data_IF_295072127678
#
_entry.id   IF_295072127678
#
_cell.length_a   1.000
_cell.length_b   1.000
_cell.length_c   1.000
_cell.angle_alpha   90.00
_cell.angle_beta   90.00
_cell.angle_gamma   90.00
#
_symmetry.space_group_name_H-M   'P 1'
#
loop_
_entity.id
_entity.type
_entity.pdbx_description
1 polymer ?
#
# COMPACT_ATOMS: atom_id res chain seq x y z
N UNK A 1 26.53 2.88 8.41
CA UNK A 1 25.38 3.21 9.54
C UNK A 1 24.50 1.70 9.39
N UNK A 2 23.74 1.62 10.57
CA UNK A 2 22.81 0.53 10.16
C UNK A 2 21.91 0.61 9.79
N UNK A 3 20.99 0.42 8.69
CA UNK A 3 19.85 0.67 8.41
C UNK A 3 18.61 0.01 9.67
N UNK A 4 17.42 1.01 10.27
CA UNK A 4 16.67 0.29 10.63
C UNK A 4 15.71 -0.87 10.07
N UNK A 5 15.56 -1.82 10.88
CA UNK A 5 14.87 -3.11 10.16
C UNK A 5 13.34 -2.83 9.91
N UNK A 6 12.68 -1.56 10.13
CA UNK A 6 11.59 -1.02 9.31
C UNK A 6 11.48 -0.57 8.42
N UNK A 7 12.68 0.18 8.40
CA UNK A 7 13.11 1.06 6.78
C UNK A 7 13.55 0.02 5.68
N UNK A 8 14.42 -0.83 6.00
CA UNK A 8 14.70 -1.84 5.33
C UNK A 8 12.84 -3.25 4.94
N UNK A 9 12.31 -3.26 5.84
CA UNK A 9 10.77 -4.15 5.46
C UNK A 9 10.01 -2.93 4.18
N UNK A 10 10.02 -1.90 4.52
CA UNK A 10 9.14 -0.96 4.11
C UNK A 10 10.40 -0.80 2.56
N UNK A 11 11.03 -0.49 2.35
CA UNK A 11 11.97 -0.59 1.26
C UNK A 11 12.11 -1.81 0.41
N UNK A 12 12.04 -3.15 1.24
CA UNK A 12 11.75 -4.49 0.58
C UNK A 12 10.58 -4.31 0.05
N UNK A 13 9.31 -3.71 0.63
CA UNK A 13 8.29 -3.96 0.04
C UNK A 13 7.90 -3.04 -1.57
N UNK A 14 8.55 -1.60 -0.88
CA UNK A 14 8.56 -1.06 -2.11
C UNK A 14 9.24 -1.63 -3.56
N UNK A 15 10.99 -1.78 -2.87
CA UNK A 15 11.40 -2.84 -4.30
C UNK A 15 10.31 -3.66 -5.02
N UNK A 16 9.89 -4.73 -4.48
CA UNK A 16 8.96 -5.51 -5.15
C UNK A 16 7.74 -4.88 -5.63
N UNK A 17 7.45 -4.16 -5.31
CA UNK A 17 5.87 -3.30 -5.67
C UNK A 17 6.43 -2.86 -6.93
N UNK A 18 7.57 -1.75 -7.08
CA UNK A 18 8.28 -0.86 -8.66
C UNK A 18 8.56 -2.44 -9.25
N UNK A 19 9.35 -3.17 -8.55
CA UNK A 19 9.78 -4.56 -9.27
C UNK A 19 8.66 -5.14 -10.20
N UNK A 20 7.47 -4.90 -9.75
CA UNK A 20 6.48 -5.83 -10.82
C UNK A 20 5.61 -4.18 -11.51
N UNK A 21 5.78 -3.41 -11.42
CA UNK A 21 5.70 -2.32 -12.16
C UNK A 21 6.65 -2.50 -13.13
N UNK A 22 7.77 -2.19 -12.71
CA UNK A 22 9.26 -2.16 -13.98
C UNK A 22 8.66 -3.42 -15.10
N UNK A 23 8.72 -4.43 -14.77
CA UNK A 23 8.40 -6.07 -15.31
C UNK A 23 7.38 -5.68 -15.97
N UNK A 24 6.32 -5.69 -15.76
CA UNK A 24 4.41 -5.79 -16.01
C UNK A 24 4.06 -4.38 -17.44
N UNK A 25 4.58 -3.88 -16.50
CA UNK A 25 4.08 -2.57 -17.29
C UNK A 25 4.94 -1.87 -17.85
N UNK A 26 6.19 -1.84 -17.71
CA UNK A 26 7.25 -1.29 -18.72
C UNK A 26 8.37 -2.34 -19.74
N UNK A 27 8.36 -3.25 -19.18
CA UNK A 27 8.98 -4.21 -20.08
C UNK A 27 8.42 -5.07 -20.80
N UNK A 28 7.15 -5.78 -20.44
CA UNK A 28 6.34 -6.44 -20.87
C UNK A 28 5.29 -6.03 -21.74
N UNK A 29 4.63 -4.66 -21.08
CA UNK A 29 3.37 -3.70 -21.78
C UNK A 29 2.46 -4.79 -21.26
N UNK A 30 2.50 -5.44 -20.35
CA UNK A 30 1.39 -5.98 -19.48
C UNK A 30 0.58 -5.54 -18.50
N UNK A 31 -0.17 -4.45 -18.67
CA UNK A 31 -0.52 -3.76 -17.36
C UNK A 31 -1.63 -4.79 -16.23
N UNK A 32 -0.60 -4.63 -14.91
CA UNK A 32 -1.19 -5.64 -13.96
C UNK A 32 -2.80 -5.35 -13.46
N UNK A 33 -3.93 -5.67 -13.38
CA UNK A 33 -5.03 -5.04 -12.82
C UNK A 33 -4.98 -5.03 -11.22
N UNK A 34 -5.23 -3.70 -10.86
CA UNK A 34 -5.16 -3.45 -9.68
C UNK A 34 -5.44 -4.11 -8.45
N UNK A 35 -6.79 -4.92 -8.76
CA UNK A 35 -6.86 -5.99 -7.63
C UNK A 35 -6.10 -7.14 -7.76
N UNK A 36 -5.23 -7.66 -8.78
CA UNK A 36 -4.05 -8.72 -8.78
C UNK A 36 -3.03 -8.34 -8.00
N UNK A 37 -2.43 -7.13 -8.69
CA UNK A 37 -1.21 -6.54 -8.32
C UNK A 37 -1.46 -6.43 -6.28
N UNK A 38 -2.51 -6.19 -5.67
CA UNK A 38 -2.63 -6.06 -4.46
C UNK A 38 -2.95 -7.05 -4.03
N UNK A 39 -3.78 -8.73 -4.62
CA UNK A 39 -3.30 -9.78 -4.28
C UNK A 39 -2.63 -10.09 -3.78
N UNK A 40 -1.35 -10.04 -4.65
CA UNK A 40 0.39 -10.35 -4.74
C UNK A 40 1.19 -9.72 -3.61
N UNK A 41 1.06 -8.36 -3.94
CA UNK A 41 1.24 -7.60 -2.98
C UNK A 41 0.86 -8.39 -1.11
N UNK A 42 0.16 -8.39 -0.90
CA UNK A 42 -0.35 -8.69 0.14
C UNK A 42 0.38 -10.41 0.52
N UNK A 43 0.48 -11.17 -0.32
CA UNK A 43 1.18 -12.20 -0.21
C UNK A 43 2.70 -12.01 0.17
N UNK A 44 3.18 -10.84 -0.80
CA UNK A 44 4.92 -10.57 -0.73
C UNK A 44 4.80 -9.56 1.20
N UNK A 45 3.95 -9.36 1.56
CA UNK A 45 3.88 -8.27 2.56
C UNK A 45 3.97 -9.29 3.87
N UNK A 46 3.13 -10.38 3.25
CA UNK A 46 2.97 -11.76 5.07
C UNK A 46 4.21 -12.47 5.05
N UNK A 47 5.20 -12.35 3.81
CA UNK A 47 6.55 -13.40 3.52
C UNK A 47 7.60 -12.27 3.63
N UNK A 48 7.23 -11.28 3.58
CA UNK A 48 8.30 -10.09 4.35
C UNK A 48 8.42 -9.95 6.00
N UNK A 49 6.89 -10.03 6.76
CA UNK A 49 6.96 -10.07 7.75
C UNK A 49 7.25 -11.42 8.62
N UNK A 50 7.03 -12.17 7.90
CA UNK A 50 7.00 -13.68 8.48
C UNK A 50 8.82 -14.09 8.39
N UNK A 51 9.88 -13.35 7.62
CA UNK A 51 11.12 -12.82 7.79
C UNK A 51 11.50 -11.96 8.42
N UNK A 52 10.97 -10.87 8.59
CA UNK A 52 11.53 -10.34 9.98
C UNK A 52 10.82 -10.11 10.85
N UNK A 53 9.94 -10.75 11.51
CA UNK A 53 9.60 -11.30 12.90
C UNK A 53 9.96 -12.97 13.05
N UNK A 54 10.43 -13.28 12.37
CA UNK A 54 11.14 -14.56 12.62
C UNK A 54 11.50 -15.06 13.92
N UNK A 55 12.34 -14.08 14.51
CA UNK A 55 13.09 -14.14 16.01
C UNK A 55 12.58 -13.06 16.65
N UNK A 56 12.46 -12.74 18.17
CA UNK A 56 12.02 -11.77 18.85
C UNK A 56 13.17 -10.51 18.69
N UNK A 57 14.64 -11.28 18.28
CA UNK A 57 15.59 -10.21 17.95
C UNK A 57 14.72 -9.01 17.18
N UNK A 58 14.83 -9.92 15.98
CA UNK A 58 14.38 -9.20 14.55
C UNK A 58 12.65 -8.60 14.95
N UNK A 59 12.02 -9.44 15.60
CA UNK A 59 10.65 -8.67 15.84
C UNK A 59 10.97 -7.43 16.49
N UNK A 60 11.68 -7.55 17.84
CA UNK A 60 11.63 -5.93 18.22
C UNK A 60 12.35 -5.07 17.54
N UNK A 61 13.35 -5.09 16.88
CA UNK A 61 14.08 -4.30 16.31
C UNK A 61 13.31 -3.46 15.02
N UNK A 62 11.83 -4.36 14.30
CA UNK A 62 10.96 -4.20 13.24
C UNK A 62 10.49 -2.91 13.84
N UNK A 63 9.65 -3.12 15.47
CA UNK A 63 8.68 -2.51 16.23
C UNK A 63 9.31 -1.22 17.12
N UNK A 64 10.75 -1.13 17.21
CA UNK A 64 11.49 -0.46 17.97
C UNK A 64 11.46 1.12 17.41
N UNK A 65 11.42 1.72 16.10
CA UNK A 65 11.43 2.62 15.75
C UNK A 65 9.51 3.22 16.34
N UNK A 66 8.94 2.31 16.03
CA UNK A 66 7.68 3.37 16.21
C UNK A 66 7.28 3.49 18.28
N UNK A 67 7.93 1.84 18.72
CA UNK A 67 8.09 2.19 20.13
C UNK A 67 8.56 3.72 20.59
N UNK A 68 9.66 3.55 20.09
CA UNK A 68 10.62 4.90 20.62
C UNK A 68 9.66 6.32 19.85
N UNK A 69 9.12 6.33 18.62
CA UNK A 69 7.88 7.72 18.31
C UNK A 69 7.07 7.65 19.20
N UNK A 70 6.43 6.79 19.88
CA UNK A 70 5.04 6.98 20.94
C UNK A 70 5.82 7.15 22.39
N UNK A 71 6.65 6.48 23.08
CA UNK A 71 7.42 6.60 24.10
C UNK A 71 8.38 7.55 24.46
N UNK A 72 9.08 7.97 23.50
CA UNK A 72 10.45 9.03 23.87
C UNK A 72 9.60 9.78 24.06
N UNK A 73 9.70 11.16 25.05
CA UNK A 73 9.38 12.24 25.42
C UNK A 73 10.06 13.37 24.17
N UNK A 74 11.29 13.07 24.23
CA UNK A 74 12.01 13.66 23.17
C UNK A 74 11.76 13.75 21.63
N UNK A 75 10.92 13.19 21.05
CA UNK A 75 9.92 12.46 19.95
C UNK A 75 8.76 13.35 19.61
N UNK A 76 8.08 13.96 21.04
CA UNK A 76 6.94 14.36 21.02
C UNK A 76 6.41 15.35 20.03
N UNK A 77 7.50 16.42 19.38
CA UNK A 77 7.11 17.03 17.83
C UNK A 77 6.56 15.65 16.68
N UNK A 78 7.61 15.23 16.86
CA UNK A 78 7.57 14.33 15.33
C UNK A 78 6.58 13.36 15.88
N UNK A 79 6.40 13.16 17.04
CA UNK A 79 4.90 12.32 17.25
C UNK A 79 3.62 12.69 16.94
N UNK A 80 3.14 14.21 17.01
CA UNK A 80 2.35 14.75 17.06
C UNK A 80 2.14 14.90 15.44
N UNK A 81 3.20 15.28 15.12
CA UNK A 81 3.28 15.55 13.64
C UNK A 81 3.09 14.59 12.86
N UNK A 82 3.16 13.02 13.41
CA UNK A 82 2.98 12.11 12.26
C UNK A 82 1.37 11.73 12.40
N UNK A 83 0.98 11.77 13.90
CA UNK A 83 -0.19 11.56 14.73
C UNK A 83 -1.80 12.96 13.77
N UNK A 84 -1.29 13.47 13.46
CA UNK A 84 -2.10 14.73 12.29
C UNK A 84 -1.50 14.23 11.12
N UNK A 85 -0.61 13.99 10.35
CA UNK A 85 -0.47 14.08 8.95
C UNK A 85 -1.20 12.71 8.95
N UNK A 86 -0.96 11.31 9.25
CA UNK A 86 -1.19 10.32 9.08
C UNK A 86 -2.52 10.18 8.64
N UNK A 87 -3.22 10.45 9.70
CA UNK A 87 -4.95 10.55 9.68
C UNK A 87 -5.80 11.31 8.25
N UNK A 88 -5.07 12.63 7.99
CA UNK A 88 -5.46 13.59 7.00
C UNK A 88 -5.36 12.64 6.15
N UNK A 89 -4.00 12.66 5.69
CA UNK A 89 -3.47 11.95 4.60
C UNK A 89 -4.42 10.73 3.87
N UNK A 90 -4.86 9.42 5.21
CA UNK A 90 -5.39 8.45 4.71
C UNK A 90 -7.15 8.41 4.77
N UNK A 91 -7.44 9.38 5.66
CA UNK A 91 -8.92 9.90 5.47
C UNK A 91 -9.27 10.83 4.26
N UNK A 92 -8.55 12.27 4.00
CA UNK A 92 -8.37 13.05 2.63
C UNK A 92 -8.58 11.96 1.51
N UNK A 93 -7.16 11.34 1.53
CA UNK A 93 -7.29 9.92 0.35
C UNK A 93 -8.34 9.27 0.01
N UNK A 94 -8.69 9.07 1.02
CA UNK A 94 -10.13 7.94 1.00
C UNK A 94 -11.47 8.56 0.67
N UNK A 95 -11.80 10.20 1.30
CA UNK A 95 -12.63 11.00 0.81
C UNK A 95 -12.47 11.31 -0.61
N UNK A 96 -10.96 11.66 -1.47
CA UNK A 96 -10.92 11.88 -2.49
C UNK A 96 -11.41 11.07 -3.87
N UNK A 97 -11.08 9.93 -3.04
CA UNK A 97 -11.59 8.42 -3.88
C UNK A 97 -13.12 8.16 -4.05
N UNK A 98 -13.28 8.51 -2.85
CA UNK A 98 -15.40 8.56 -2.40
C UNK A 98 -16.35 9.28 -3.07
N UNK A 99 -15.72 10.57 -3.18
CA UNK A 99 -16.39 11.57 -3.81
C UNK A 99 -17.10 11.18 -4.73
N UNK A 100 -18.53 10.97 -5.11
CA UNK A 100 -18.76 10.93 -6.38
C UNK A 100 -18.59 11.99 -7.53
N UNK A 101 -18.24 11.57 -8.69
CA UNK A 101 -18.11 12.52 -10.04
C UNK A 101 -19.32 12.74 -10.36
N UNK A 102 -19.44 14.12 -10.61
CA UNK A 102 -20.92 14.34 -11.64
C UNK A 102 -20.86 14.09 -13.02
N UNK A 103 -19.94 13.03 -13.26
CA UNK A 103 -19.01 12.51 -14.54
C UNK A 103 -20.23 11.58 -14.32
N UNK A 104 -21.08 11.15 -16.07
CA UNK A 104 -21.81 10.24 -16.22
C UNK A 104 -21.20 8.83 -16.08
N UNK A 105 -21.71 7.75 -15.36
CA UNK A 105 -20.85 5.87 -15.01
C UNK A 105 -20.56 5.84 -16.58
N UNK A 106 -19.45 5.40 -16.59
CA UNK A 106 -18.83 4.88 -17.82
C UNK A 106 -19.65 3.29 -18.31
N UNK A 107 -19.75 3.01 -17.36
CA UNK A 107 -20.27 1.54 -17.95
C UNK A 107 -22.18 1.57 -17.85
N UNK A 108 -22.54 1.05 -19.09
CA UNK A 108 -24.17 0.67 -19.01
C UNK A 108 -25.27 1.20 -19.94
N UNK A 109 -24.57 1.62 -20.83
CA UNK A 109 -25.61 1.74 -22.24
C UNK A 109 -25.58 0.06 -22.27
N UNK A 110 -26.90 0.04 -21.72
CA UNK A 110 -27.47 -1.96 -21.54
C UNK A 110 -27.52 -1.99 -23.52
N UNK A 111 -26.63 -2.74 -23.97
CA UNK A 111 -26.56 -3.26 -25.12
C UNK A 111 -27.48 -4.92 -24.55
N UNK A 112 -28.91 -4.42 -24.41
CA UNK A 112 -29.48 -5.69 -24.41
C UNK A 112 -29.61 -5.40 -25.90
N UNK A 113 -29.48 -7.09 -26.46
CA UNK A 113 -29.27 -7.48 -27.97
C UNK A 113 -31.30 -7.13 -28.49
N UNK A 114 -31.40 -6.81 -29.89
CA UNK A 114 -32.58 -6.91 -30.06
C UNK A 114 -33.10 -7.87 -30.21
N UNK A 115 -34.16 -8.62 -29.54
CA UNK A 115 -34.31 -10.03 -29.80
C UNK A 115 -34.19 -10.42 -31.19
N UNK A 116 -33.95 -12.08 -31.58
CA UNK A 116 -33.79 -12.35 -33.47
C UNK A 116 -35.25 -12.30 -33.82
N UNK A 117 -34.94 -11.63 -35.00
CA UNK A 117 -36.29 -11.64 -36.15
C UNK A 117 -36.33 -13.11 -36.64
N UNK A 118 -37.34 -13.45 -36.73
CA UNK A 118 -37.65 -14.76 -36.94
C UNK A 118 -36.92 -15.21 -38.45
#
# INVERSE_FOLDING_TARGET
MKIPRLLQAILVLVGVYLGFILVFDVLLDAVIPSSVLAMYMFFATAGVFMVFTFDEEGANELVAPIHALVKDPSKRLIRNIVFVIVPLLIGGGTYLKMVPGFEAPVELRTIHPAPPST
#
